data_IF_264535651013
#
_entry.id   IF_264535651013
#
_cell.length_a   1.000
_cell.length_b   1.000
_cell.length_c   1.000
_cell.angle_alpha   90.00
_cell.angle_beta   90.00
_cell.angle_gamma   90.00
#
_symmetry.space_group_name_H-M   'P 1'
#
loop_
_entity.id
_entity.type
_entity.pdbx_description
1 polymer ?
#
# COMPACT_ATOMS: atom_id res chain seq x y z
N UNK A 1 -14.28 57.34 -4.31
CA UNK A 1 -13.39 56.18 -4.35
C UNK A 1 -14.17 55.13 -3.23
N UNK A 2 -15.06 54.32 -3.56
CA UNK A 2 -15.30 52.92 -2.61
C UNK A 2 -14.55 52.21 -2.60
N UNK A 3 -14.26 52.33 -0.58
CA UNK A 3 -13.52 50.96 -0.22
C UNK A 3 -14.45 49.80 -0.28
N UNK A 4 -14.70 49.12 -0.91
CA UNK A 4 -15.27 47.53 -1.20
C UNK A 4 -14.38 47.12 -0.08
N UNK A 5 -14.99 47.16 1.09
CA UNK A 5 -14.54 46.28 2.63
C UNK A 5 -15.36 45.34 2.20
N UNK A 6 -14.61 43.97 0.73
CA UNK A 6 -15.05 42.51 0.66
C UNK A 6 -14.87 41.76 1.90
N UNK A 7 -16.04 41.18 2.15
CA UNK A 7 -15.83 39.97 3.34
C UNK A 7 -14.63 39.11 3.29
N UNK A 8 -13.79 39.28 4.14
CA UNK A 8 -11.91 38.45 3.54
C UNK A 8 -12.62 37.04 4.76
N UNK A 9 -13.70 36.52 4.54
CA UNK A 9 -14.31 35.17 5.06
C UNK A 9 -14.87 35.14 3.83
N UNK A 10 -15.38 35.66 3.23
CA UNK A 10 -16.26 35.00 2.13
C UNK A 10 -14.98 34.82 0.91
N UNK A 11 -13.64 35.43 0.93
CA UNK A 11 -12.45 35.12 -0.26
C UNK A 11 -11.58 33.87 0.73
N UNK A 12 -11.95 33.17 1.81
CA UNK A 12 -11.01 32.06 2.35
C UNK A 12 -11.37 30.91 2.33
N UNK A 13 -13.53 31.11 2.25
CA UNK A 13 -14.46 30.02 2.51
C UNK A 13 -14.39 28.88 1.37
N UNK A 14 -14.42 29.44 0.02
CA UNK A 14 -13.80 28.27 -0.93
C UNK A 14 -12.44 27.75 -0.71
N UNK A 15 -11.35 28.58 -0.42
CA UNK A 15 -10.23 28.20 -0.47
C UNK A 15 -9.69 26.95 0.71
N UNK A 16 -10.99 27.23 2.19
CA UNK A 16 -10.94 26.05 2.94
C UNK A 16 -11.30 25.07 2.39
N UNK A 17 -12.42 25.31 1.79
CA UNK A 17 -13.35 24.03 1.50
C UNK A 17 -12.72 22.70 0.24
N UNK A 18 -12.25 23.90 -0.88
CA UNK A 18 -11.17 23.47 -1.32
C UNK A 18 -9.74 22.43 -0.86
N UNK A 19 -9.54 22.99 0.35
CA UNK A 19 -8.07 22.08 0.73
C UNK A 19 -8.55 21.32 1.66
N UNK A 20 -9.51 20.85 2.47
CA UNK A 20 -10.37 20.26 3.23
C UNK A 20 -10.94 18.88 2.66
N UNK A 21 -11.57 19.24 0.74
CA UNK A 21 -12.00 18.22 -0.02
C UNK A 21 -11.02 17.62 -0.51
N UNK A 22 -9.48 18.09 -0.82
CA UNK A 22 -7.83 17.76 -1.49
C UNK A 22 -7.96 16.81 -0.15
N UNK A 23 -7.95 17.44 1.06
CA UNK A 23 -7.07 16.37 2.09
C UNK A 23 -8.09 15.21 2.16
N UNK A 24 -9.49 15.09 2.21
CA UNK A 24 -10.59 13.95 2.16
C UNK A 24 -9.83 12.99 0.96
N UNK A 25 -9.98 13.66 -0.18
CA UNK A 25 -9.57 12.67 -1.18
C UNK A 25 -8.26 12.07 -1.62
N UNK A 26 -6.85 12.68 -0.62
CA UNK A 26 -5.66 12.22 -0.19
C UNK A 26 -6.01 10.95 0.69
N UNK A 27 -6.42 11.07 2.07
CA UNK A 27 -6.95 9.78 2.55
C UNK A 27 -7.64 8.85 1.99
N UNK A 28 -8.92 8.54 1.27
CA UNK A 28 -9.38 7.73 0.74
C UNK A 28 -8.46 7.61 -0.09
N UNK A 29 -7.85 7.72 -1.11
CA UNK A 29 -6.44 6.90 -2.16
C UNK A 29 -5.61 6.65 -0.95
N UNK A 30 -5.13 6.63 -0.13
CA UNK A 30 -4.43 5.77 0.65
C UNK A 30 -5.03 4.67 1.63
N UNK A 31 -6.23 4.82 1.61
CA UNK A 31 -7.42 3.44 2.16
C UNK A 31 -7.48 2.63 0.67
N UNK A 32 -7.57 3.04 -0.29
CA UNK A 32 -7.64 2.46 -1.51
C UNK A 32 -6.59 1.78 -1.68
N UNK A 33 -5.19 2.32 -1.95
CA UNK A 33 -3.84 2.01 -2.14
C UNK A 33 -3.06 1.06 -0.98
N UNK A 34 -4.44 0.93 0.27
CA UNK A 34 -3.90 0.08 1.49
C UNK A 34 -4.49 -1.04 0.90
N UNK A 35 -6.08 -1.46 0.25
CA UNK A 35 -6.76 -2.32 -0.07
C UNK A 35 -6.11 -3.10 -1.50
N UNK A 36 -5.53 -2.22 -2.09
CA UNK A 36 -4.69 -2.56 -3.37
C UNK A 36 -4.04 -3.43 -3.21
N UNK A 37 -2.57 -2.48 -2.01
CA UNK A 37 -1.42 -3.70 -1.80
C UNK A 37 -1.82 -5.05 -1.07
N UNK A 38 -2.85 -4.69 0.22
CA UNK A 38 -2.86 -5.83 0.75
C UNK A 38 -3.90 -7.17 -0.45
N UNK A 39 -4.81 -7.03 -1.41
CA UNK A 39 -5.15 -7.62 -2.69
C UNK A 39 -4.23 -8.66 -3.14
N UNK A 40 -2.92 -7.50 -3.78
CA UNK A 40 -1.84 -7.87 -4.42
C UNK A 40 -1.12 -8.62 -3.17
N UNK A 41 -0.90 -8.37 -2.43
CA UNK A 41 -0.03 -9.53 -1.33
C UNK A 41 -0.76 -10.97 -1.18
N UNK A 42 -2.00 -10.87 -1.08
CA UNK A 42 -2.74 -12.30 -1.18
C UNK A 42 -2.54 -13.16 -2.35
N UNK A 43 -2.60 -12.72 -3.75
CA UNK A 43 -2.66 -13.14 -4.80
C UNK A 43 -1.00 -13.71 -4.98
N UNK A 44 -0.10 -12.68 -4.79
CA UNK A 44 0.81 -13.23 -4.58
C UNK A 44 1.68 -14.30 -3.98
N UNK A 45 0.57 -14.33 -2.96
CA UNK A 45 1.15 -15.35 -1.98
C UNK A 45 0.74 -16.37 -2.60
N UNK A 46 -0.80 -16.66 -3.06
CA UNK A 46 -1.42 -17.86 -3.61
C UNK A 46 -0.44 -18.44 -4.69
N UNK A 47 -0.08 -17.43 -5.44
CA UNK A 47 1.08 -17.66 -6.12
C UNK A 47 2.22 -18.19 -6.10
N UNK A 48 3.31 -18.38 -5.05
CA UNK A 48 4.11 -18.43 -4.77
C UNK A 48 4.05 -20.04 -4.35
N UNK A 49 2.36 -20.24 -3.26
CA UNK A 49 2.23 -21.55 -2.51
C UNK A 49 2.20 -22.50 -4.24
N UNK A 50 1.06 -21.97 -5.15
CA UNK A 50 1.22 -22.97 -6.64
C UNK A 50 2.57 -23.22 -7.28
N UNK A 51 3.76 -22.26 -7.16
CA UNK A 51 4.76 -22.65 -7.45
C UNK A 51 5.74 -23.74 -6.56
N UNK A 52 5.44 -23.80 -5.32
CA UNK A 52 6.34 -24.72 -4.72
C UNK A 52 5.39 -25.91 -4.90
N UNK A 53 4.15 -25.84 -4.85
CA UNK A 53 3.35 -27.08 -5.46
C UNK A 53 3.98 -28.13 -6.61
N UNK A 54 4.09 -27.24 -7.16
CA UNK A 54 4.83 -27.87 -8.97
C UNK A 54 6.35 -27.95 -8.97
N UNK A 55 6.83 -27.14 -7.56
CA UNK A 55 8.63 -27.82 -7.40
C UNK A 55 8.49 -28.99 -6.65
N UNK A 56 7.22 -29.38 -5.54
CA UNK A 56 7.29 -30.57 -4.64
C UNK A 56 6.83 -32.04 -5.93
N UNK A 57 5.64 -31.58 -6.84
CA UNK A 57 5.66 -32.61 -7.94
C UNK A 57 7.09 -32.98 -8.42
N UNK A 58 7.64 -31.57 -9.18
CA UNK A 58 8.83 -31.56 -10.22
C UNK A 58 10.03 -32.66 -9.38
N UNK A 59 9.93 -32.65 -8.23
CA UNK A 59 10.78 -33.71 -7.39
C UNK A 59 10.78 -34.96 -7.58
N UNK A 60 9.10 -35.18 -6.98
CA UNK A 60 8.56 -36.64 -6.95
C UNK A 60 8.79 -37.28 -8.84
N UNK A 61 8.62 -36.75 -9.57
CA UNK A 61 8.36 -37.12 -10.62
C UNK A 61 10.08 -37.43 -11.55
N UNK A 62 10.83 -36.31 -10.78
CA UNK A 62 12.30 -35.72 -11.39
C UNK A 62 13.31 -36.74 -10.77
N UNK A 63 12.64 -37.71 -9.58
CA UNK A 63 13.73 -38.65 -9.03
C UNK A 63 13.24 -40.31 -9.58
N UNK A 64 12.54 -40.34 -10.77
CA UNK A 64 11.95 -41.36 -11.19
C UNK A 64 13.07 -41.37 -12.77
N UNK A 65 14.12 -42.20 -12.64
CA UNK A 65 15.09 -42.82 -13.90
C UNK A 65 14.62 -44.52 -13.24
N UNK A 66 13.71 -44.73 -13.91
CA UNK A 66 13.34 -45.96 -14.47
C UNK A 66 12.68 -46.82 -13.35
N UNK A 67 11.81 -47.27 -13.33
CA UNK A 67 11.14 -48.62 -12.57
C UNK A 67 9.94 -49.06 -13.63
N UNK A 68 10.69 -49.03 -15.07
CA UNK A 68 10.56 -50.31 -15.97
C UNK A 68 11.49 -51.19 -15.96
N UNK A 69 11.80 -51.85 -14.41
CA UNK A 69 12.81 -53.53 -14.57
C UNK A 69 14.04 -53.04 -14.81
N UNK A 70 14.83 -52.83 -13.87
CA UNK A 70 16.43 -53.08 -14.22
C UNK A 70 16.97 -52.51 -13.33
N UNK A 71 18.04 -52.23 -12.77
CA UNK A 71 19.33 -51.58 -11.95
C UNK A 71 19.86 -50.87 -13.02
N UNK A 72 20.10 -49.46 -12.34
CA UNK A 72 20.46 -48.17 -13.30
C UNK A 72 21.24 -47.54 -12.00
N UNK A 73 21.89 -47.59 -11.40
CA UNK A 73 23.66 -47.15 -11.32
C UNK A 73 23.39 -46.39 -10.25
N UNK A 74 24.38 -46.44 -9.56
CA UNK A 74 25.33 -45.35 -8.97
C UNK A 74 26.84 -45.04 -9.45
N UNK A 75 26.64 -44.59 -10.66
CA UNK A 75 27.79 -44.20 -11.04
C UNK A 75 27.78 -42.52 -11.51
N UNK A 76 28.95 -41.74 -11.29
CA UNK A 76 29.06 -40.61 -11.62
C UNK A 76 28.29 -40.04 -13.10
N UNK A 77 27.67 -39.53 -13.60
CA UNK A 77 27.19 -39.46 -14.67
C UNK A 77 25.65 -39.03 -14.52
N UNK A 78 24.78 -38.85 -13.92
CA UNK A 78 23.40 -38.32 -14.66
C UNK A 78 23.31 -37.41 -15.37
N UNK A 79 22.38 -38.11 -16.29
CA UNK A 79 21.94 -37.38 -17.47
C UNK A 79 22.09 -35.78 -17.09
N UNK A 80 22.36 -35.01 -18.40
CA UNK A 80 22.63 -33.75 -18.31
C UNK A 80 20.82 -32.87 -17.67
N UNK A 81 20.26 -33.69 -18.84
CA UNK A 81 18.42 -33.42 -18.27
C UNK A 81 17.96 -33.71 -17.26
N UNK A 82 18.49 -34.49 -16.33
CA UNK A 82 17.81 -34.87 -15.14
C UNK A 82 18.69 -33.60 -14.09
N UNK A 83 19.64 -33.21 -14.64
CA UNK A 83 20.45 -31.92 -13.84
C UNK A 83 20.14 -30.90 -13.54
N UNK A 84 19.65 -30.80 -15.28
CA UNK A 84 19.10 -29.57 -15.73
C UNK A 84 17.49 -29.36 -15.25
N UNK A 85 17.00 -30.03 -15.31
CA UNK A 85 15.28 -30.23 -14.70
C UNK A 85 15.93 -30.54 -13.11
N UNK A 86 16.55 -30.71 -12.40
CA UNK A 86 16.35 -30.52 -11.13
C UNK A 86 17.07 -28.98 -10.56
N UNK A 87 17.97 -28.27 -11.54
CA UNK A 87 18.63 -26.73 -11.04
C UNK A 87 17.15 -25.94 -11.56
N UNK A 88 16.10 -26.70 -12.40
CA UNK A 88 15.14 -25.54 -13.08
C UNK A 88 14.13 -25.35 -11.61
N UNK A 89 14.06 -26.93 -10.70
CA UNK A 89 13.12 -26.63 -9.86
C UNK A 89 13.41 -25.99 -8.62
N UNK A 90 14.90 -26.26 -8.09
CA UNK A 90 15.77 -25.45 -7.39
C UNK A 90 15.34 -23.99 -7.78
N UNK A 91 15.56 -23.33 -8.55
CA UNK A 91 15.53 -21.99 -8.86
C UNK A 91 14.07 -21.62 -8.90
N UNK A 92 13.00 -22.35 -9.02
CA UNK A 92 11.67 -22.14 -9.32
C UNK A 92 10.90 -22.05 -7.93
N UNK A 93 11.88 -22.89 -6.75
CA UNK A 93 11.32 -22.63 -5.72
C UNK A 93 12.17 -22.08 -4.74
N UNK A 94 13.21 -21.55 -5.43
CA UNK A 94 14.29 -20.11 -4.62
C UNK A 94 12.95 -18.92 -4.90
N UNK A 95 12.50 -19.08 -6.29
CA UNK A 95 11.13 -17.84 -6.85
C UNK A 95 10.26 -17.93 -6.05
N UNK A 96 10.10 -18.50 -6.06
CA UNK A 96 8.62 -18.99 -4.45
C UNK A 96 8.91 -18.79 -2.78
N UNK A 97 10.17 -18.79 -2.62
CA UNK A 97 10.83 -18.08 -1.07
C UNK A 97 10.98 -16.78 -1.12
N UNK A 98 11.40 -16.14 -2.54
CA UNK A 98 11.75 -14.52 -2.65
C UNK A 98 10.37 -14.11 -2.55
N UNK A 99 9.75 -14.63 -3.36
CA UNK A 99 8.24 -13.66 -3.56
C UNK A 99 7.89 -13.78 -1.89
N UNK A 100 7.65 -14.54 -1.57
CA UNK A 100 7.16 -14.67 -0.05
C UNK A 100 7.68 -13.59 1.09
N UNK A 101 9.02 -13.84 0.96
CA UNK A 101 9.72 -12.66 1.53
C UNK A 101 9.61 -11.30 0.94
N UNK A 102 9.30 -10.83 -0.34
CA UNK A 102 9.11 -9.38 -0.81
C UNK A 102 7.41 -9.36 0.18
N UNK A 103 6.69 -9.89 0.01
CA UNK A 103 5.16 -9.98 0.86
C UNK A 103 5.75 -9.91 2.07
N UNK A 104 5.99 -10.28 3.07
CA UNK A 104 6.33 -10.09 4.09
C UNK A 104 6.87 -8.63 4.69
N UNK A 105 7.54 -8.10 3.71
CA UNK A 105 8.70 -6.99 3.86
C UNK A 105 7.49 -6.04 3.70
N UNK A 106 6.60 -6.16 2.57
CA UNK A 106 5.79 -5.24 1.95
C UNK A 106 4.47 -4.83 3.31
N UNK A 107 4.39 -5.95 3.91
CA UNK A 107 3.31 -6.36 4.84
C UNK A 107 3.85 -5.27 5.77
N UNK A 108 5.10 -6.05 6.36
CA UNK A 108 5.38 -5.19 7.85
C UNK A 108 6.48 -3.93 6.82
N UNK A 109 6.89 -3.66 6.31
CA UNK A 109 7.09 -2.00 5.80
C UNK A 109 6.11 -1.03 5.12
N UNK A 110 5.86 -1.04 4.46
CA UNK A 110 4.83 -0.73 3.33
C UNK A 110 3.14 -0.42 4.00
N UNK A 111 2.57 -1.20 4.47
CA UNK A 111 1.39 -1.22 5.07
C UNK A 111 1.21 -0.51 5.86
N UNK A 112 2.13 -0.72 7.45
CA UNK A 112 2.56 -0.15 8.37
C UNK A 112 2.43 1.43 8.05
N UNK A 113 3.33 1.54 7.23
CA UNK A 113 3.52 3.07 6.42
C UNK A 113 2.38 3.93 6.30
N UNK A 114 1.80 3.19 5.24
CA UNK A 114 0.33 3.82 4.90
C UNK A 114 -0.58 3.94 5.93
N UNK A 115 -0.48 3.16 6.77
CA UNK A 115 -1.37 3.05 7.82
C UNK A 115 -1.00 4.45 8.69
N UNK A 116 -0.07 4.81 9.11
CA UNK A 116 1.05 5.74 9.85
C UNK A 116 0.37 7.18 9.09
N UNK A 117 0.88 7.11 7.58
CA UNK A 117 0.37 8.52 7.19
C UNK A 117 -1.25 8.75 7.35
N UNK A 118 -1.85 7.70 6.68
CA UNK A 118 -3.01 8.15 7.13
C UNK A 118 -3.51 8.39 8.05
N UNK A 119 -2.92 8.02 9.31
CA UNK A 119 -3.76 8.66 10.89
C UNK A 119 -3.07 10.04 10.88
N UNK A 120 -1.52 10.09 10.68
CA UNK A 120 -0.98 11.80 10.21
C UNK A 120 -2.34 12.64 9.56
N UNK A 121 -2.18 12.26 8.41
CA UNK A 121 -3.44 13.74 7.60
C UNK A 121 -4.45 13.33 7.88
N UNK A 122 -5.52 12.45 8.94
CA UNK A 122 -6.26 12.75 9.94
C UNK A 122 -6.49 14.18 10.64
N UNK A 123 -5.00 13.59 11.57
CA UNK A 123 -4.99 13.98 12.58
C UNK A 123 -4.44 15.92 11.82
N UNK A 124 -3.57 16.19 11.01
CA UNK A 124 -3.59 17.32 10.35
C UNK A 124 -4.79 17.84 9.80
N UNK A 125 -5.57 17.15 8.91
CA UNK A 125 -7.17 17.80 8.45
C UNK A 125 -8.04 18.52 9.60
N UNK A 126 -8.10 17.46 10.89
CA UNK A 126 -8.59 18.06 11.81
C UNK A 126 -8.23 19.70 12.54
N UNK A 127 -6.23 19.19 13.40
CA UNK A 127 -6.02 20.49 13.27
C UNK A 127 -6.57 21.42 12.69
N UNK A 128 -6.40 21.60 11.16
CA UNK A 128 -6.53 22.34 10.40
C UNK A 128 -7.74 23.00 10.87
N UNK A 129 -9.25 22.27 10.71
CA UNK A 129 -10.18 22.68 10.76
C UNK A 129 -10.50 23.31 11.76
N UNK A 130 -9.96 22.48 13.50
CA UNK A 130 -10.47 23.72 14.74
C UNK A 130 -9.52 25.07 14.83
N UNK A 131 -8.63 25.12 13.40
CA UNK A 131 -7.92 26.39 13.58
C UNK A 131 -9.01 27.17 13.06
N UNK A 132 -9.00 26.64 11.59
CA UNK A 132 -9.86 27.59 10.86
C UNK A 132 -10.89 27.96 11.52
N UNK A 133 -11.85 27.52 12.47
CA UNK A 133 -12.89 27.82 13.09
C UNK A 133 -12.86 28.71 13.99
N UNK A 134 -11.57 28.24 15.00
CA UNK A 134 -10.79 29.01 15.58
C UNK A 134 -10.99 30.85 15.26
N UNK A 135 -10.48 30.57 14.26
CA UNK A 135 -10.06 31.77 13.42
C UNK A 135 -11.30 32.53 13.18
N UNK A 136 -11.95 31.81 12.51
CA UNK A 136 -13.69 32.44 11.72
C UNK A 136 -13.82 32.94 12.99
N UNK A 137 -13.91 32.24 14.62
CA UNK A 137 -15.16 32.70 15.72
C UNK A 137 -14.39 34.18 15.77
N UNK A 138 -12.94 34.14 15.94
CA UNK A 138 -12.51 35.45 16.45
C UNK A 138 -12.77 37.07 15.73
N UNK A 139 -12.69 36.40 14.08
CA UNK A 139 -12.94 37.10 13.17
C UNK A 139 -14.90 37.93 13.11
N UNK A 140 -15.58 36.92 13.64
CA UNK A 140 -16.77 37.28 13.66
C UNK A 140 -17.22 38.33 15.10
N UNK A 141 -16.22 38.11 16.36
CA UNK A 141 -16.41 38.52 17.49
C UNK A 141 -16.10 39.94 17.41
N UNK A 142 -15.21 40.23 16.64
CA UNK A 142 -14.69 41.46 16.72
C UNK A 142 -15.41 42.06 15.37
N UNK A 143 -15.65 41.95 14.69
CA UNK A 143 -16.41 42.51 13.69
C UNK A 143 -17.68 42.85 13.99
N UNK A 144 -18.36 42.03 14.96
CA UNK A 144 -19.39 42.37 15.84
C UNK A 144 -19.32 43.04 17.34
N UNK A 145 -18.43 43.49 17.40
CA UNK A 145 -17.94 44.16 18.52
C UNK A 145 -17.59 45.54 17.94
N UNK A 146 -16.67 46.16 17.12
CA UNK A 146 -16.15 47.42 16.14
C UNK A 146 -17.66 47.84 15.30
N UNK A 147 -18.41 47.24 14.87
CA UNK A 147 -20.00 47.85 14.00
C UNK A 147 -20.68 48.73 14.58
N UNK A 148 -20.86 47.72 16.02
CA UNK A 148 -22.05 48.67 16.89
C UNK A 148 -21.52 50.07 17.65
N UNK A 149 -20.46 50.36 17.63
CA UNK A 149 -19.74 51.39 18.39
C UNK A 149 -19.32 52.61 17.02
N UNK A 150 -20.07 52.60 15.50
CA UNK A 150 -20.05 53.99 14.53
C UNK A 150 -21.60 53.61 14.03
N UNK A 151 -22.57 53.80 14.87
CA UNK A 151 -23.77 53.58 14.89
C UNK A 151 -24.57 54.44 15.86
#
# INVERSE_FOLDING_TARGET
MGYTGGNATAQGKPEYEALVGRQEAEIRMLEVMRRCVTSKLKCDREYAASLSAVCALGFKCGGGSGTGGGAVDTTPGSSLMAGAWKRLLDELDAASRAIRSVCDRIEKNTLDRIAGICAEKRKAKKAYQDEYNRISLQYNNVSFCVLPSIQ
#
